data_IF_800089647608
#
_entry.id   IF_800089647608
#
_cell.length_a   1.000
_cell.length_b   1.000
_cell.length_c   1.000
_cell.angle_alpha   90.00
_cell.angle_beta   90.00
_cell.angle_gamma   90.00
#
_symmetry.space_group_name_H-M   'P 1'
#
loop_
_entity.id
_entity.type
_entity.pdbx_description
1 polymer ?
#
# COMPACT_ATOMS: atom_id res chain seq x y z
N UNK A 1 -15.74 66.91 -24.60
CA UNK A 1 -14.85 65.70 -24.90
C UNK A 1 -14.55 64.71 -23.59
N UNK A 2 -15.30 63.99 -22.97
CA UNK A 2 -14.75 62.71 -21.95
C UNK A 2 -13.98 61.79 -22.52
N UNK A 3 -12.97 61.45 -22.42
CA UNK A 3 -11.89 60.66 -23.06
C UNK A 3 -12.56 59.27 -21.56
N UNK A 4 -12.90 57.78 -21.92
CA UNK A 4 -13.01 57.29 -20.90
C UNK A 4 -11.22 56.06 -21.30
N UNK A 5 -10.82 55.88 -19.75
CA UNK A 5 -9.43 55.22 -19.98
C UNK A 5 -10.15 53.89 -19.49
N UNK A 6 -10.07 53.02 -20.79
CA UNK A 6 -9.97 51.13 -20.49
C UNK A 6 -8.99 50.80 -19.60
N UNK A 7 -9.38 50.32 -18.49
CA UNK A 7 -8.33 49.78 -17.67
C UNK A 7 -8.54 48.45 -18.08
N UNK A 8 -7.50 47.67 -18.82
CA UNK A 8 -7.09 46.56 -18.24
C UNK A 8 -6.53 45.51 -17.70
N UNK A 9 -7.37 44.86 -17.00
CA UNK A 9 -6.85 43.93 -15.55
C UNK A 9 -6.77 42.78 -15.93
N UNK A 10 -5.26 42.31 -16.46
CA UNK A 10 -4.73 40.98 -16.81
C UNK A 10 -4.56 40.39 -15.37
N UNK A 11 -5.12 39.26 -15.81
CA UNK A 11 -5.58 38.31 -14.63
C UNK A 11 -4.76 37.29 -14.49
N UNK A 12 -3.48 37.23 -14.05
CA UNK A 12 -2.16 36.11 -14.17
C UNK A 12 -2.94 34.97 -13.33
N UNK A 13 -2.98 33.74 -13.75
CA UNK A 13 -3.69 32.65 -13.88
C UNK A 13 -2.29 31.40 -12.68
N UNK A 14 -1.59 31.52 -11.86
CA UNK A 14 -1.23 31.24 -11.20
C UNK A 14 -1.62 29.66 -10.99
N UNK A 15 -0.91 29.00 -12.50
CA UNK A 15 -0.92 27.50 -11.91
C UNK A 15 -0.12 27.09 -11.09
N UNK A 16 -0.83 26.69 -9.96
CA UNK A 16 0.04 25.93 -8.60
C UNK A 16 0.27 24.23 -9.53
N UNK A 17 1.83 24.21 -10.24
CA UNK A 17 1.76 22.98 -10.13
C UNK A 17 2.22 22.49 -8.92
N UNK A 18 1.20 21.33 -8.60
CA UNK A 18 1.79 20.58 -7.60
C UNK A 18 2.18 19.24 -7.89
N UNK A 19 4.13 19.73 -8.13
CA UNK A 19 5.02 18.44 -8.01
C UNK A 19 4.72 17.36 -7.09
N UNK A 20 4.37 16.74 -7.70
CA UNK A 20 4.62 14.96 -7.07
C UNK A 20 5.81 15.00 -6.21
N UNK A 21 5.80 15.16 -4.94
CA UNK A 21 7.69 15.23 -4.70
C UNK A 21 7.82 13.52 -4.04
N UNK A 22 6.99 12.53 -4.92
CA UNK A 22 7.50 11.37 -4.60
C UNK A 22 8.64 11.00 -4.99
N UNK A 23 9.19 11.08 -6.02
CA UNK A 23 9.97 10.55 -7.06
C UNK A 23 11.16 10.64 -6.95
N UNK A 24 11.46 11.96 -5.87
CA UNK A 24 12.69 11.88 -5.21
C UNK A 24 13.39 11.72 -4.02
N UNK A 25 12.97 11.21 -3.44
CA UNK A 25 13.19 10.66 -2.04
C UNK A 25 13.08 9.17 -1.98
N UNK A 26 12.91 8.05 -2.83
CA UNK A 26 13.52 6.89 -2.83
C UNK A 26 13.19 6.40 -4.13
N UNK A 27 15.11 6.32 -4.45
CA UNK A 27 15.84 5.30 -5.03
C UNK A 27 15.25 3.61 -5.02
N UNK A 28 14.06 3.20 -5.94
CA UNK A 28 13.16 2.05 -5.62
C UNK A 28 11.68 2.36 -5.89
N UNK A 29 11.04 0.72 -5.21
CA UNK A 29 9.92 1.35 -4.80
C UNK A 29 9.13 1.37 -4.04
N UNK A 30 8.19 2.44 -3.46
CA UNK A 30 7.53 2.30 -2.33
C UNK A 30 6.38 1.30 -2.14
N UNK A 31 6.57 0.74 -1.13
CA UNK A 31 5.60 -0.54 -0.57
C UNK A 31 4.95 0.10 0.97
N UNK A 32 3.66 -1.09 1.20
CA UNK A 32 3.26 -0.64 2.11
C UNK A 32 3.35 -2.02 2.90
N UNK A 33 4.15 -1.65 4.40
CA UNK A 33 4.22 -2.72 5.28
C UNK A 33 2.79 -2.54 6.34
N UNK A 34 1.85 -3.67 6.37
CA UNK A 34 0.86 -3.33 7.83
C UNK A 34 1.13 -3.93 8.61
N UNK A 35 1.12 -3.88 9.84
CA UNK A 35 0.67 -4.46 11.20
C UNK A 35 -0.59 -5.00 11.79
N UNK A 36 -0.76 -6.08 11.75
CA UNK A 36 -1.47 -6.54 12.30
C UNK A 36 -1.96 -7.44 13.23
N UNK A 37 -2.99 -7.47 14.29
CA UNK A 37 -3.37 -8.77 15.49
C UNK A 37 -4.28 -9.31 14.23
N UNK A 38 -4.08 -10.77 14.75
CA UNK A 38 -5.50 -11.78 14.24
C UNK A 38 -6.83 -11.39 15.31
N UNK A 39 -7.80 -11.56 14.52
CA UNK A 39 -9.06 -11.54 15.40
C UNK A 39 -9.38 -13.14 15.61
N UNK A 40 -10.77 -12.74 16.68
CA UNK A 40 -11.50 -13.88 16.72
C UNK A 40 -11.22 -15.37 15.25
N UNK A 41 -11.13 -16.54 15.93
CA UNK A 41 -11.41 -17.11 14.77
C UNK A 41 -10.52 -16.98 13.17
N UNK A 42 -9.27 -15.69 13.61
CA UNK A 42 -8.68 -15.26 11.80
C UNK A 42 -7.14 -16.32 12.24
N UNK A 43 -6.42 -16.46 11.24
CA UNK A 43 -5.42 -17.37 11.01
C UNK A 43 -4.63 -16.97 10.15
N UNK A 44 -2.95 -16.81 9.86
CA UNK A 44 -2.33 -16.88 9.17
C UNK A 44 -2.36 -17.93 7.53
N UNK A 45 -3.14 -18.63 7.51
CA UNK A 45 -3.39 -19.42 6.19
C UNK A 45 -4.72 -18.78 5.66
N UNK A 46 -5.99 -18.14 6.66
CA UNK A 46 -6.88 -17.36 5.72
C UNK A 46 -6.34 -15.74 5.29
N UNK A 47 -5.58 -15.57 6.61
CA UNK A 47 -4.50 -14.08 5.66
C UNK A 47 -4.15 -14.13 4.51
N UNK A 48 -3.60 -15.84 4.30
CA UNK A 48 -2.57 -15.85 2.45
C UNK A 48 -3.68 -15.77 1.81
N UNK A 49 -4.96 -16.90 1.91
CA UNK A 49 -5.83 -16.66 1.15
C UNK A 49 -6.28 -15.33 0.73
N UNK A 50 -7.06 -14.28 1.42
CA UNK A 50 -7.13 -13.09 1.14
C UNK A 50 -6.14 -12.29 0.86
N UNK A 51 -4.95 -12.70 0.86
CA UNK A 51 -3.71 -12.18 0.18
C UNK A 51 -3.33 -12.42 -1.41
N UNK A 52 -3.89 -13.49 -1.65
CA UNK A 52 -4.39 -14.21 -3.02
C UNK A 52 -5.48 -13.61 -3.91
N UNK A 53 -6.41 -13.31 -2.69
CA UNK A 53 -7.48 -12.48 -3.80
C UNK A 53 -7.13 -11.07 -4.44
N UNK A 54 -6.72 -10.39 -3.06
CA UNK A 54 -6.00 -9.13 -3.62
C UNK A 54 -4.93 -9.22 -4.82
N UNK A 55 -4.08 -10.22 -5.12
CA UNK A 55 -2.88 -10.74 -5.80
C UNK A 55 -3.60 -10.47 -7.33
N UNK A 56 -4.92 -11.75 -7.29
CA UNK A 56 -5.99 -11.45 -8.22
C UNK A 56 -6.81 -10.45 -8.89
N UNK A 57 -6.81 -9.97 -7.72
CA UNK A 57 -7.69 -8.60 -8.51
C UNK A 57 -6.77 -7.39 -9.39
N UNK A 58 -5.77 -7.82 -8.84
CA UNK A 58 -4.47 -6.79 -9.50
C UNK A 58 -4.31 -6.96 -10.46
N UNK A 59 -3.94 -8.21 -11.17
CA UNK A 59 -3.95 -9.31 -12.41
C UNK A 59 -4.97 -8.41 -13.19
N UNK A 60 -6.47 -8.60 -12.52
CA UNK A 60 -7.60 -8.88 -12.72
C UNK A 60 -8.24 -7.21 -13.81
N UNK A 61 -7.05 -6.20 -12.92
CA UNK A 61 -7.36 -4.84 -13.09
C UNK A 61 -5.79 -4.40 -13.96
N UNK A 62 -5.17 -5.43 -14.40
CA UNK A 62 -4.14 -4.78 -15.35
C UNK A 62 -2.65 -4.52 -14.41
N UNK A 63 -2.79 -4.31 -13.41
CA UNK A 63 -1.39 -4.43 -12.60
C UNK A 63 -0.86 -5.39 -12.46
N UNK A 64 0.12 -5.54 -13.03
CA UNK A 64 1.22 -7.01 -12.79
C UNK A 64 2.62 -7.17 -11.48
N UNK A 65 3.03 -5.29 -11.29
CA UNK A 65 4.18 -5.30 -11.14
C UNK A 65 3.79 -5.22 -9.51
N UNK A 66 2.66 -5.52 -9.02
CA UNK A 66 2.26 -4.91 -7.37
C UNK A 66 1.71 -6.98 -6.74
N UNK A 67 1.90 -6.70 -5.46
CA UNK A 67 1.77 -8.02 -4.92
C UNK A 67 1.75 -7.52 -3.51
N UNK A 68 0.59 -8.93 -2.70
CA UNK A 68 0.64 -8.48 -1.41
C UNK A 68 1.44 -9.78 -1.17
N UNK A 69 1.95 -9.70 -0.16
CA UNK A 69 2.59 -10.79 0.91
C UNK A 69 2.41 -11.16 2.12
N UNK A 70 2.20 -12.46 3.04
CA UNK A 70 2.10 -12.28 3.90
C UNK A 70 3.35 -13.10 4.65
N UNK A 71 4.03 -11.88 5.95
CA UNK A 71 5.19 -11.84 6.80
C UNK A 71 4.94 -12.42 8.56
N UNK A 72 4.88 -13.43 8.58
CA UNK A 72 5.09 -13.79 9.65
C UNK A 72 6.11 -12.96 10.60
N UNK A 73 5.67 -12.44 11.95
CA UNK A 73 6.59 -11.98 12.80
C UNK A 73 6.94 -12.57 14.15
N UNK A 74 8.26 -12.48 14.25
CA UNK A 74 9.19 -13.48 15.09
C UNK A 74 9.45 -12.06 16.11
N UNK A 75 9.65 -12.90 17.18
CA UNK A 75 9.35 -12.20 18.63
C UNK A 75 11.46 -12.79 19.33
N UNK A 76 11.77 -11.86 19.66
CA UNK A 76 13.42 -12.86 20.29
C UNK A 76 13.17 -13.06 21.94
N UNK A 77 13.32 -14.22 22.08
CA UNK A 77 13.37 -15.10 23.57
C UNK A 77 14.31 -14.76 24.45
N UNK A 78 14.86 -13.53 25.31
CA UNK A 78 16.05 -13.42 25.95
C UNK A 78 16.43 -14.87 26.83
N UNK A 79 15.42 -15.31 27.39
CA UNK A 79 15.63 -16.17 28.12
C UNK A 79 16.17 -17.92 27.69
N UNK A 80 15.86 -18.14 26.39
CA UNK A 80 16.25 -18.76 25.22
C UNK A 80 17.07 -19.02 24.38
N UNK A 81 17.64 -17.39 24.81
CA UNK A 81 18.00 -16.78 23.24
C UNK A 81 17.85 -17.41 22.02
N UNK A 82 16.91 -17.43 21.60
CA UNK A 82 16.05 -17.81 20.43
C UNK A 82 14.87 -16.92 19.83
N UNK A 83 14.78 -16.85 18.55
CA UNK A 83 13.72 -16.11 18.35
C UNK A 83 12.33 -17.26 18.09
N UNK A 84 11.13 -16.33 18.52
CA UNK A 84 9.93 -17.89 18.20
C UNK A 84 8.48 -16.71 17.53
N UNK A 85 7.67 -17.53 16.70
CA UNK A 85 6.73 -17.10 16.17
C UNK A 85 6.02 -16.80 16.46
N UNK A 86 5.72 -15.43 16.41
CA UNK A 86 4.17 -14.63 16.96
C UNK A 86 3.38 -14.82 16.57
N UNK A 87 2.19 -15.58 17.76
CA UNK A 87 0.79 -16.03 17.15
C UNK A 87 -0.06 -15.30 17.36
N UNK A 88 0.08 -14.07 17.64
CA UNK A 88 -0.86 -13.20 17.92
C UNK A 88 -0.72 -12.15 16.72
N UNK A 89 0.26 -11.51 15.97
CA UNK A 89 0.75 -10.59 15.25
C UNK A 89 1.44 -11.51 13.92
N UNK A 90 0.90 -10.45 12.74
CA UNK A 90 1.16 -10.63 11.42
C UNK A 90 1.51 -9.34 10.96
N UNK A 91 2.35 -9.28 9.92
CA UNK A 91 2.58 -8.31 8.92
C UNK A 91 2.14 -8.51 7.33
N UNK A 92 1.48 -8.08 6.58
CA UNK A 92 1.55 -8.11 5.31
C UNK A 92 2.09 -6.84 4.29
N UNK A 93 3.15 -7.31 3.14
CA UNK A 93 4.18 -5.98 2.67
C UNK A 93 3.28 -5.95 1.38
N UNK A 94 2.59 -4.83 1.09
CA UNK A 94 1.84 -4.21 -0.19
C UNK A 94 3.06 -3.97 -1.09
N UNK A 95 3.59 -4.44 -1.60
CA UNK A 95 4.74 -4.44 -2.92
C UNK A 95 4.66 -3.18 -3.97
N UNK A 96 5.11 -1.79 -4.06
CA UNK A 96 5.28 -1.67 -5.24
C UNK A 96 3.95 -0.55 -5.01
N UNK A 97 3.35 -0.38 -4.05
CA UNK A 97 2.03 0.31 -3.51
C UNK A 97 1.70 1.44 -4.53
N UNK A 98 2.51 2.26 -5.44
CA UNK A 98 2.56 3.53 -6.07
C UNK A 98 1.58 2.88 -7.28
N UNK A 99 1.99 1.98 -8.02
CA UNK A 99 1.76 1.54 -9.06
C UNK A 99 -0.34 1.21 -8.56
N UNK A 100 -0.42 0.83 -7.76
CA UNK A 100 -1.63 0.62 -7.23
C UNK A 100 -2.49 1.90 -6.90
N UNK A 101 -2.39 3.18 -7.10
CA UNK A 101 -3.10 4.23 -7.29
C UNK A 101 -3.55 4.47 -8.42
N UNK A 102 -3.46 3.74 -9.88
CA UNK A 102 -3.91 3.52 -10.83
C UNK A 102 -5.24 2.70 -11.01
N UNK A 103 -4.86 1.65 -10.35
CA UNK A 103 -6.32 0.80 -10.10
C UNK A 103 -7.26 1.21 -8.71
N UNK A 104 -6.92 2.46 -8.31
CA UNK A 104 -8.35 2.85 -6.92
C UNK A 104 -9.65 3.05 -7.28
N UNK A 105 -9.54 3.64 -8.83
CA UNK A 105 -11.06 3.68 -9.36
C UNK A 105 -11.78 2.57 -9.44
N UNK A 106 -11.56 1.74 -9.56
CA UNK A 106 -12.01 -0.11 -9.50
C UNK A 106 -11.92 -0.22 -8.05
N UNK A 107 -11.74 0.01 -7.03
CA UNK A 107 -11.68 -0.43 -5.30
C UNK A 107 -13.06 -0.50 -5.04
N UNK A 108 -13.99 -1.02 -5.02
CA UNK A 108 -15.55 -1.01 -4.42
C UNK A 108 -16.49 -2.58 -5.57
N UNK A 109 -15.35 -2.67 -6.79
CA UNK A 109 -16.08 -3.77 -7.05
C UNK A 109 -16.20 -5.41 -6.45
N UNK A 110 -16.74 -6.39 -6.74
CA UNK A 110 -16.52 -8.07 -6.75
C UNK A 110 -15.49 -8.43 -5.80
N UNK A 111 -14.17 -8.07 -6.99
CA UNK A 111 -12.70 -9.22 -6.39
C UNK A 111 -12.44 -8.26 -5.48
N UNK A 112 -13.01 -6.70 -5.27
CA UNK A 112 -12.21 -5.77 -4.05
C UNK A 112 -12.67 -5.95 -2.91
N UNK A 113 -14.30 -6.06 -3.15
CA UNK A 113 -14.82 -6.54 -1.89
C UNK A 113 -14.70 -7.39 -1.25
N UNK A 114 -14.49 -8.48 -2.12
CA UNK A 114 -14.16 -10.36 -1.59
C UNK A 114 -12.40 -10.29 -0.73
N UNK A 115 -11.42 -9.37 -1.18
CA UNK A 115 -10.71 -9.33 -1.00
C UNK A 115 -10.75 -8.30 0.38
N UNK A 116 -11.39 -7.37 1.11
CA UNK A 116 -11.52 -6.54 2.09
C UNK A 116 -11.93 -7.27 2.99
N UNK A 117 -13.07 -8.46 2.76
CA UNK A 117 -13.96 -9.04 3.66
C UNK A 117 -13.00 -10.22 4.10
N UNK A 118 -12.16 -11.10 3.59
CA UNK A 118 -11.69 -12.33 3.49
C UNK A 118 -10.53 -11.61 4.66
N UNK A 119 -10.10 -10.25 4.06
CA UNK A 119 -8.66 -9.71 4.95
C UNK A 119 -9.17 -9.52 6.67
N UNK A 120 -10.31 -8.67 6.69
CA UNK A 120 -11.09 -8.47 8.06
C UNK A 120 -11.60 -9.77 8.80
N UNK A 121 -11.91 -10.61 8.16
CA UNK A 121 -12.19 -11.76 8.35
C UNK A 121 -10.97 -12.58 10.12
N UNK A 122 -9.32 -12.27 9.26
CA UNK A 122 -8.75 -13.23 9.72
C UNK A 122 -7.31 -11.66 10.42
N UNK A 123 -7.87 -10.76 10.47
CA UNK A 123 -6.76 -9.47 10.99
C UNK A 123 -7.65 -8.10 10.89
N UNK A 124 -6.73 -7.75 11.96
CA UNK A 124 -6.85 -6.19 12.30
C UNK A 124 -5.85 -5.28 12.21
N UNK A 125 -5.67 -4.75 11.28
CA UNK A 125 -4.52 -3.19 11.18
C UNK A 125 -4.31 -2.50 12.18
N UNK A 126 -3.07 -2.62 12.82
CA UNK A 126 -3.09 -1.53 13.99
C UNK A 126 -1.69 -0.77 13.71
N UNK A 127 -1.16 -0.85 12.66
CA UNK A 127 0.03 -0.21 12.00
C UNK A 127 0.32 -0.26 10.61
N UNK A 128 0.69 1.11 9.95
CA UNK A 128 0.58 1.33 8.55
C UNK A 128 2.28 1.77 8.17
N UNK A 129 3.00 1.13 7.86
CA UNK A 129 4.49 2.09 7.79
C UNK A 129 4.11 2.12 5.93
N UNK A 130 4.99 2.78 5.48
CA UNK A 130 5.39 3.43 3.93
C UNK A 130 7.11 3.29 4.16
N UNK A 131 7.63 2.20 3.25
CA UNK A 131 8.72 1.95 2.91
C UNK A 131 9.17 2.22 1.40
N UNK A 132 10.10 2.81 1.51
CA UNK A 132 11.31 2.34 0.14
C UNK A 132 12.09 1.24 0.26
N UNK A 133 11.63 0.56 -0.53
CA UNK A 133 12.69 -0.47 -0.79
C UNK A 133 13.79 -0.52 -1.87
N UNK A 134 15.10 -0.21 -1.63
CA UNK A 134 16.09 0.14 -2.83
C UNK A 134 16.45 -0.74 -3.94
N UNK A 135 16.46 -0.49 -5.32
CA UNK A 135 16.80 -0.77 -5.91
C UNK A 135 17.35 -2.27 -6.19
N UNK A 136 18.32 -2.04 -5.37
CA UNK A 136 19.78 -2.67 -5.04
C UNK A 136 19.11 -4.55 -4.34
N UNK A 137 18.15 -4.16 -3.22
CA UNK A 137 17.27 -5.47 -2.87
C UNK A 137 16.22 -6.02 -3.49
N UNK A 138 16.08 -5.75 -4.94
CA UNK A 138 15.20 -5.94 -5.47
C UNK A 138 15.71 -7.18 -6.40
N UNK A 139 17.05 -7.07 -5.96
CA UNK A 139 18.14 -7.74 -7.55
C UNK A 139 17.73 -7.78 -8.59
N UNK A 140 19.07 -7.93 -9.37
CA UNK A 140 18.80 -7.80 -11.15
C UNK A 140 17.65 -8.99 -11.22
N UNK A 141 16.74 -8.35 -11.75
CA UNK A 141 15.85 -9.90 -12.24
C UNK A 141 15.63 -9.04 -13.41
#
# INVERSE_FOLDING_TARGET
MKTLGSTLIVFALVFSQFVSAESDACDGVISILRISNYVDGGSEAGLREASALHNEWYVANGVTENSQTVIPIFDYDDSTDSVVKNVDRVATLHFNSTVSRDARERQGDEGWTNFISAYDANTKVTETIFLCIPNGLLGNQ
#
